data_IF_167316161946
#
_entry.id   IF_167316161946
#
_cell.length_a   1.000
_cell.length_b   1.000
_cell.length_c   1.000
_cell.angle_alpha   90.00
_cell.angle_beta   90.00
_cell.angle_gamma   90.00
#
_symmetry.space_group_name_H-M   'P 1'
#
loop_
_entity.id
_entity.type
_entity.pdbx_description
1 polymer ?
#
# COMPACT_ATOMS: atom_id res chain seq x y z
N UNK A 1 -23.29 8.60 -11.08
CA UNK A 1 -22.26 7.46 -10.15
C UNK A 1 -21.67 8.95 -8.88
N UNK A 2 -21.49 8.32 -8.07
CA UNK A 2 -21.25 8.80 -7.05
C UNK A 2 -19.63 9.50 -6.99
N UNK A 3 -19.33 10.53 -7.22
CA UNK A 3 -18.29 11.49 -7.60
C UNK A 3 -17.40 10.99 -6.36
N UNK A 4 -17.87 10.45 -5.33
CA UNK A 4 -16.27 9.61 -4.48
C UNK A 4 -16.34 8.38 -4.42
N UNK A 5 -17.17 7.88 -5.08
CA UNK A 5 -16.73 6.25 -5.46
C UNK A 5 -16.12 6.10 -6.64
N UNK A 6 -16.25 7.20 -8.05
CA UNK A 6 -15.33 7.70 -8.72
C UNK A 6 -14.09 7.79 -8.56
N UNK A 7 -13.44 9.20 -7.57
CA UNK A 7 -12.35 9.13 -6.87
C UNK A 7 -11.52 7.73 -6.35
N UNK A 8 -12.63 7.18 -5.37
CA UNK A 8 -11.86 5.74 -5.25
C UNK A 8 -11.38 4.59 -6.08
N UNK A 9 -12.30 4.40 -6.87
CA UNK A 9 -11.84 3.74 -8.08
C UNK A 9 -10.26 3.93 -9.30
N UNK A 10 -10.35 5.11 -9.00
CA UNK A 10 -9.30 5.56 -9.54
C UNK A 10 -8.16 5.61 -9.11
N UNK A 11 -8.16 5.81 -7.75
CA UNK A 11 -6.81 5.57 -6.90
C UNK A 11 -6.29 4.24 -7.08
N UNK A 12 -7.48 3.44 -6.55
CA UNK A 12 -7.33 1.85 -6.51
C UNK A 12 -6.63 1.54 -7.98
N UNK A 13 -7.28 1.68 -8.90
CA UNK A 13 -6.50 1.64 -10.76
C UNK A 13 -5.29 1.68 -10.28
N UNK A 14 -5.00 3.10 -10.10
CA UNK A 14 -3.60 3.58 -9.92
C UNK A 14 -2.47 2.66 -9.51
N UNK A 15 -2.91 2.45 -8.05
CA UNK A 15 -1.76 1.55 -6.91
C UNK A 15 -2.02 0.23 -7.28
N UNK A 16 -3.00 -0.63 -7.84
CA UNK A 16 -2.97 -1.65 -8.19
C UNK A 16 -2.15 -2.07 -9.96
N UNK A 17 -2.17 -1.30 -10.52
CA UNK A 17 -1.29 -1.35 -12.09
C UNK A 17 0.12 -1.04 -11.59
N UNK A 18 0.31 -0.01 -10.72
CA UNK A 18 1.65 0.32 -10.32
C UNK A 18 1.93 -0.90 -9.89
N UNK A 19 1.55 -1.41 -8.80
CA UNK A 19 2.26 -2.37 -7.91
C UNK A 19 2.18 -3.10 -8.66
N UNK A 20 1.52 -4.00 -9.93
CA UNK A 20 1.16 -5.26 -10.29
C UNK A 20 2.57 -5.33 -11.22
N UNK A 21 2.52 -3.67 -12.18
CA UNK A 21 4.14 -3.57 -12.54
C UNK A 21 5.27 -3.90 -12.06
N UNK A 22 5.22 -3.58 -10.60
CA UNK A 22 6.49 -3.75 -9.96
C UNK A 22 7.21 -5.04 -9.80
N UNK A 23 5.75 -6.05 -9.97
CA UNK A 23 5.55 -7.31 -9.11
C UNK A 23 5.89 -8.41 -10.05
N UNK A 24 6.16 -7.91 -11.69
CA UNK A 24 5.90 -8.30 -12.73
C UNK A 24 7.81 -8.13 -13.39
N UNK A 25 7.62 -6.10 -12.64
CA UNK A 25 9.52 -6.23 -13.10
C UNK A 25 10.34 -7.43 -12.37
N UNK A 26 9.93 -7.82 -11.12
CA UNK A 26 10.54 -8.22 -10.38
C UNK A 26 10.45 -9.86 -10.15
N UNK A 27 9.73 -10.14 -11.03
CA UNK A 27 9.61 -12.07 -11.84
C UNK A 27 8.70 -12.61 -10.82
N UNK A 28 7.98 -11.31 -9.92
CA UNK A 28 6.57 -12.14 -8.94
C UNK A 28 5.22 -12.41 -9.54
N UNK A 29 5.30 -13.25 -10.37
CA UNK A 29 4.08 -13.41 -11.41
C UNK A 29 3.06 -13.94 -10.78
N UNK A 30 2.87 -14.82 -10.03
CA UNK A 30 2.28 -15.25 -8.64
C UNK A 30 1.53 -14.06 -7.98
N UNK A 31 2.26 -13.40 -7.17
CA UNK A 31 1.47 -12.43 -6.28
C UNK A 31 0.87 -11.01 -7.47
N UNK A 32 1.89 -10.85 -8.25
CA UNK A 32 0.62 -10.36 -9.87
C UNK A 32 -0.36 -10.57 -9.99
N UNK A 33 -0.84 -11.90 -10.41
CA UNK A 33 -1.68 -12.27 -11.05
C UNK A 33 -3.02 -12.69 -9.21
N UNK A 34 -2.16 -12.77 -8.05
CA UNK A 34 -3.01 -13.18 -6.97
C UNK A 34 -3.88 -11.87 -6.92
N UNK A 35 -3.05 -11.05 -6.94
CA UNK A 35 -3.45 -9.39 -7.09
C UNK A 35 -4.21 -8.57 -8.31
N UNK A 36 -3.97 -8.59 -9.03
CA UNK A 36 -5.13 -9.21 -10.48
C UNK A 36 -6.77 -9.36 -10.03
N UNK A 37 -6.51 -10.53 -9.72
CA UNK A 37 -7.67 -11.57 -9.05
C UNK A 37 -8.72 -10.87 -7.81
N UNK A 38 -7.88 -10.20 -6.98
CA UNK A 38 -8.29 -9.86 -6.14
C UNK A 38 -9.21 -8.32 -6.31
N UNK A 39 -8.19 -7.57 -7.09
CA UNK A 39 -8.45 -6.55 -7.24
C UNK A 39 -9.75 -6.26 -8.52
N UNK A 40 -10.05 -7.13 -9.43
CA UNK A 40 -11.20 -7.49 -10.26
C UNK A 40 -12.46 -8.07 -9.54
N UNK A 41 -12.06 -8.54 -8.20
CA UNK A 41 -13.04 -9.19 -7.77
C UNK A 41 -14.04 -7.79 -7.02
N UNK A 42 -12.96 -6.98 -6.05
CA UNK A 42 -12.97 -5.47 -5.30
C UNK A 42 -14.21 -4.42 -6.25
N UNK A 43 -13.43 -4.73 -7.61
CA UNK A 43 -14.41 -3.84 -8.72
C UNK A 43 -15.24 -4.61 -9.06
N UNK A 44 -15.79 -5.21 -8.92
CA UNK A 44 -16.92 -6.46 -9.08
C UNK A 44 -17.75 -6.46 -8.21
N UNK A 45 -17.76 -6.40 -6.73
CA UNK A 45 -18.42 -6.21 -5.85
C UNK A 45 -18.72 -4.46 -5.36
N UNK A 46 -17.73 -4.27 -5.80
CA UNK A 46 -17.72 -2.46 -5.38
C UNK A 46 -19.19 -1.88 -5.15
N UNK A 47 -19.70 -1.73 -4.36
CA UNK A 47 -21.56 -0.87 -3.92
C UNK A 47 -22.61 -2.10 -3.74
N UNK A 48 -21.95 -3.10 -3.57
CA UNK A 48 -22.70 -4.20 -3.48
C UNK A 48 -22.75 -4.36 -1.54
N UNK A 49 -21.63 -3.76 -0.95
CA UNK A 49 -21.46 -3.88 0.52
C UNK A 49 -20.96 -2.32 0.88
N UNK A 50 -21.77 -1.19 0.82
CA UNK A 50 -20.79 0.12 1.22
C UNK A 50 -20.37 0.39 2.72
N UNK A 51 -20.77 -0.66 3.31
CA UNK A 51 -19.75 -1.08 4.87
C UNK A 51 -19.36 -1.57 4.50
N UNK A 52 -18.12 -2.43 3.85
CA UNK A 52 -17.32 -2.99 3.53
C UNK A 52 -16.32 -2.19 2.86
N UNK A 53 -16.58 -1.30 2.06
CA UNK A 53 -15.75 -0.03 1.90
C UNK A 53 -14.94 0.52 2.31
N UNK A 54 -15.35 1.09 3.40
CA UNK A 54 -14.79 1.46 4.67
C UNK A 54 -13.59 0.80 5.14
N UNK A 55 -13.41 -0.71 5.41
CA UNK A 55 -12.61 -1.45 5.29
C UNK A 55 -11.60 -1.93 4.56
N UNK A 56 -12.14 -1.45 3.35
CA UNK A 56 -11.37 -2.11 2.16
C UNK A 56 -10.50 -0.28 1.91
N UNK A 57 -10.45 0.39 2.95
CA UNK A 57 -9.37 1.66 2.93
C UNK A 57 -8.29 1.06 3.30
N UNK A 58 -6.82 0.67 2.49
CA UNK A 58 -5.90 0.54 2.75
C UNK A 58 -5.40 1.97 3.40
N UNK A 59 -5.12 2.02 5.18
CA UNK A 59 -4.52 3.75 5.73
C UNK A 59 -3.04 3.23 5.57
N UNK A 60 -3.07 4.57 4.89
CA UNK A 60 -2.03 5.18 4.55
C UNK A 60 -1.31 5.72 5.14
N UNK A 61 -0.36 5.25 6.31
CA UNK A 61 0.08 6.14 7.25
C UNK A 61 0.65 6.87 6.24
N UNK A 62 -0.26 8.24 6.62
CA UNK A 62 0.33 9.47 6.08
C UNK A 62 1.83 9.86 6.65
N UNK A 63 2.91 9.82 6.06
CA UNK A 63 4.43 9.61 6.34
C UNK A 63 4.14 11.29 6.07
N UNK A 64 3.72 12.24 7.30
CA UNK A 64 3.58 13.53 7.39
C UNK A 64 5.59 13.86 7.24
N UNK A 65 6.30 13.85 6.03
CA UNK A 65 7.06 14.38 5.79
C UNK A 65 8.07 15.01 6.82
N UNK A 66 9.02 14.10 7.72
CA UNK A 66 10.07 14.73 8.33
C UNK A 66 11.26 13.19 8.38
N UNK A 67 11.82 13.65 7.03
CA UNK A 67 13.16 13.12 7.12
C UNK A 67 14.05 14.25 8.05
N UNK A 68 13.93 13.63 9.23
CA UNK A 68 14.76 13.83 10.05
C UNK A 68 16.34 12.69 10.24
N UNK A 69 17.54 12.95 9.07
CA UNK A 69 18.36 12.11 9.29
C UNK A 69 19.05 12.57 10.80
N UNK A 70 19.12 11.59 11.11
CA UNK A 70 19.92 11.07 12.70
C UNK A 70 21.26 10.72 11.97
N UNK A 71 22.45 11.09 11.78
CA UNK A 71 23.38 10.76 11.89
C UNK A 71 23.57 11.19 13.62
N UNK A 72 24.05 10.30 14.62
CA UNK A 72 24.77 10.62 15.65
C UNK A 72 25.93 9.48 15.32
N UNK A 73 27.17 10.36 15.72
CA UNK A 73 28.02 9.96 16.25
C UNK A 73 28.38 10.07 17.31
N UNK A 74 28.99 8.73 17.90
CA UNK A 74 30.17 8.05 18.63
C UNK A 74 29.81 9.03 19.61
N UNK A 75 29.84 8.96 20.80
CA UNK A 75 31.26 8.29 21.87
C UNK A 75 31.64 7.29 23.09
N UNK A 76 31.97 6.32 23.02
CA UNK A 76 33.19 5.46 24.42
C UNK A 76 31.84 6.14 25.46
N UNK A 77 31.56 4.86 26.08
CA UNK A 77 32.12 4.12 27.18
C UNK A 77 31.70 3.13 27.77
N UNK A 78 32.06 2.07 28.21
CA UNK A 78 32.07 0.72 28.97
C UNK A 78 30.75 -0.07 28.93
N UNK A 79 30.89 -1.72 28.97
CA UNK A 79 31.58 -2.37 30.34
C UNK A 79 32.22 -3.55 29.60
N UNK A 80 33.11 -4.42 30.02
CA UNK A 80 33.55 -5.83 29.70
C UNK A 80 32.65 -6.90 30.91
N UNK A 81 32.00 -7.76 30.04
CA UNK A 81 31.99 -9.19 30.78
C UNK A 81 31.53 -9.86 29.58
N UNK A 82 32.25 -11.14 28.89
CA UNK A 82 33.06 -12.78 29.78
C UNK A 82 33.94 -13.03 29.17
#
# INVERSE_FOLDING_TARGET
MDAALERRVSVATCWATTRIAVLDSAERYEDSYALTQEFREWILCIGEHPELLEDSVMSLKQTNGKRRLQREDNPAEDTLEI
#
